data_IF_773114219225
#
_entry.id   IF_773114219225
#
_cell.length_a   1.000
_cell.length_b   1.000
_cell.length_c   1.000
_cell.angle_alpha   90.00
_cell.angle_beta   90.00
_cell.angle_gamma   90.00
#
_symmetry.space_group_name_H-M   'P 1'
#
loop_
_entity.id
_entity.type
_entity.pdbx_description
1 polymer ?
#
# COMPACT_ATOMS: atom_id res chain seq x y z
N UNK A 1 6.56 1.22 -12.78
CA UNK A 1 7.64 1.44 -11.17
C UNK A 1 7.78 2.69 -11.29
N UNK A 2 7.66 4.12 -11.85
CA UNK A 2 7.98 5.50 -11.05
C UNK A 2 6.85 6.29 -11.15
N UNK A 3 5.41 5.50 -11.26
CA UNK A 3 4.46 6.19 -11.09
C UNK A 3 3.65 5.47 -9.90
N UNK A 4 4.42 4.33 -9.55
CA UNK A 4 4.14 3.70 -7.87
C UNK A 4 5.11 4.31 -7.04
N UNK A 5 6.14 5.20 -7.24
CA UNK A 5 6.70 5.75 -6.28
C UNK A 5 6.37 7.31 -6.15
N UNK A 6 5.81 8.00 -7.60
CA UNK A 6 5.73 9.06 -7.75
C UNK A 6 4.30 9.56 -7.15
N UNK A 7 3.61 8.42 -6.59
CA UNK A 7 1.81 8.06 -5.64
C UNK A 7 2.55 7.83 -4.29
N UNK A 8 3.42 7.91 -3.93
CA UNK A 8 4.25 7.69 -2.88
C UNK A 8 3.54 6.20 -1.84
N UNK A 9 3.34 5.36 -2.83
CA UNK A 9 3.56 3.81 -2.49
C UNK A 9 4.57 3.08 -2.08
N UNK A 10 4.20 2.28 -1.31
CA UNK A 10 5.54 1.12 -0.26
C UNK A 10 6.22 0.21 -1.71
N UNK A 11 5.69 0.34 -2.68
CA UNK A 11 6.16 -0.26 -4.17
C UNK A 11 5.23 -1.40 -4.56
N UNK A 12 5.47 -1.99 -5.61
CA UNK A 12 4.68 -2.73 -6.45
C UNK A 12 4.73 -4.22 -5.86
N UNK A 13 3.30 -5.25 -6.26
CA UNK A 13 3.99 -6.67 -6.07
C UNK A 13 3.18 -7.08 -7.13
N UNK A 14 4.43 -7.73 -8.22
CA UNK A 14 3.55 -7.99 -9.16
C UNK A 14 3.30 -10.08 -9.01
N UNK A 15 2.19 -10.11 -9.55
CA UNK A 15 1.71 -11.70 -10.33
C UNK A 15 1.60 -12.09 -11.34
N UNK A 16 2.11 -13.38 -11.66
CA UNK A 16 1.69 -13.83 -12.87
C UNK A 16 0.20 -14.22 -13.25
N UNK A 17 -0.62 -13.61 -14.01
CA UNK A 17 -1.91 -13.16 -14.59
C UNK A 17 -2.66 -15.14 -14.55
N UNK A 18 -2.06 -15.81 -14.80
CA UNK A 18 -2.55 -17.33 -15.02
C UNK A 18 -2.35 -18.08 -13.46
N UNK A 19 -1.33 -17.76 -13.13
CA UNK A 19 -1.26 -18.13 -11.59
C UNK A 19 -2.19 -18.50 -10.83
N UNK A 20 -2.53 -19.38 -10.01
CA UNK A 20 -3.44 -19.69 -8.96
C UNK A 20 -2.81 -19.78 -8.08
N UNK A 21 -3.58 -19.73 -6.80
CA UNK A 21 -3.18 -19.04 -5.24
C UNK A 21 -3.05 -20.64 -4.71
N UNK A 22 -1.67 -20.72 -4.39
CA UNK A 22 -1.19 -22.20 -3.42
C UNK A 22 -0.49 -21.69 -2.40
N UNK A 23 -1.09 -22.47 -1.11
CA UNK A 23 -0.59 -22.25 0.57
C UNK A 23 0.86 -22.42 0.29
N UNK A 24 1.91 -22.00 1.13
CA UNK A 24 2.88 -22.11 1.22
C UNK A 24 4.17 -21.11 0.07
N UNK A 25 3.55 -21.59 -1.46
CA UNK A 25 4.04 -21.12 -2.66
C UNK A 25 3.76 -19.76 -2.65
N UNK A 26 4.78 -18.62 -3.73
CA UNK A 26 4.93 -17.45 -3.49
C UNK A 26 5.06 -17.24 -4.72
N UNK A 27 4.02 -17.65 -5.79
CA UNK A 27 3.51 -17.10 -7.24
C UNK A 27 3.89 -15.64 -7.80
N UNK A 28 4.47 -14.93 -6.43
CA UNK A 28 4.69 -12.88 -6.66
C UNK A 28 6.16 -12.48 -6.57
N UNK A 29 6.27 -11.42 -6.69
CA UNK A 29 7.44 -10.57 -7.22
C UNK A 29 7.35 -9.27 -6.27
N UNK A 30 8.18 -8.83 -5.21
CA UNK A 30 7.75 -7.72 -4.45
C UNK A 30 9.28 -6.40 -5.06
N UNK A 31 8.95 -5.98 -5.36
CA UNK A 31 9.36 -4.60 -5.95
C UNK A 31 9.22 -2.88 -4.69
N UNK A 32 10.41 -3.05 -3.75
CA UNK A 32 9.61 -2.06 -2.87
C UNK A 32 11.17 -0.59 -3.79
N UNK A 33 9.54 0.49 -3.11
CA UNK A 33 10.20 2.34 -3.85
C UNK A 33 11.09 2.23 -2.47
N UNK A 34 13.00 2.74 -2.49
CA UNK A 34 13.91 2.96 -2.04
C UNK A 34 13.30 4.38 -1.35
N UNK A 35 12.56 4.91 -1.82
CA UNK A 35 12.42 6.34 -0.95
C UNK A 35 10.52 6.40 -0.50
N UNK A 36 10.20 5.23 0.24
CA UNK A 36 9.00 5.20 0.86
C UNK A 36 9.77 5.48 1.91
N UNK A 37 8.90 6.17 2.96
CA UNK A 37 8.37 5.94 4.36
C UNK A 37 7.33 5.37 5.28
N UNK A 38 7.00 4.82 5.88
CA UNK A 38 5.76 4.40 6.34
C UNK A 38 5.22 5.38 7.13
N UNK A 39 6.25 6.24 8.15
CA UNK A 39 5.40 7.64 8.72
C UNK A 39 4.24 8.76 8.45
N UNK A 40 4.87 8.66 7.22
CA UNK A 40 3.67 9.43 6.22
C UNK A 40 2.00 9.03 5.93
N UNK A 41 2.72 7.82 5.83
CA UNK A 41 0.86 6.71 5.20
C UNK A 41 0.31 6.78 6.74
N UNK A 42 1.19 6.64 7.50
CA UNK A 42 0.21 6.86 8.93
C UNK A 42 -0.20 7.46 9.55
N UNK A 43 0.46 8.84 9.52
CA UNK A 43 -0.29 10.06 9.71
C UNK A 43 -1.50 10.54 8.49
N UNK A 44 -1.37 10.45 7.51
CA UNK A 44 -2.91 10.26 6.65
C UNK A 44 -3.58 9.84 7.38
N UNK A 45 -3.60 8.44 7.43
CA UNK A 45 -4.29 7.51 8.32
C UNK A 45 -5.18 8.06 9.39
N UNK A 46 -4.26 8.15 10.46
CA UNK A 46 -4.50 9.28 11.62
C UNK A 46 -5.24 10.08 11.67
N UNK A 47 -5.05 11.24 10.38
CA UNK A 47 -6.13 12.41 10.27
C UNK A 47 -7.29 11.96 9.66
N UNK A 48 -7.19 11.08 8.55
CA UNK A 48 -8.52 10.56 7.73
C UNK A 48 -9.39 9.85 9.06
N UNK A 49 -8.80 9.18 10.04
CA UNK A 49 -9.70 8.34 11.16
C UNK A 49 -10.07 9.25 11.89
N UNK A 50 -9.34 10.63 12.55
CA UNK A 50 -9.96 11.37 13.21
C UNK A 50 -11.23 12.46 12.32
N UNK A 51 -10.67 12.90 10.52
CA UNK A 51 -12.07 13.51 10.37
C UNK A 51 -13.47 12.55 10.37
N UNK A 52 -12.92 10.94 9.87
CA UNK A 52 -14.30 10.60 10.34
C UNK A 52 -15.30 10.70 11.49
N UNK A 53 -14.50 10.03 12.59
CA UNK A 53 -14.83 10.52 13.68
C UNK A 53 -15.66 11.97 14.22
N UNK A 54 -14.97 12.82 13.94
CA UNK A 54 -15.48 14.06 13.89
C UNK A 54 -17.11 14.19 13.36
N UNK A 55 -17.37 14.06 11.70
CA UNK A 55 -18.28 13.79 10.89
C UNK A 55 -19.45 12.93 11.48
N UNK A 56 -18.83 11.60 11.81
CA UNK A 56 -20.36 10.98 12.46
C UNK A 56 -20.48 11.29 13.87
N UNK A 57 -20.16 12.26 14.39
CA UNK A 57 -20.39 12.76 15.77
C UNK A 57 -21.45 13.98 15.42
N UNK A 58 -21.44 14.31 14.28
CA UNK A 58 -23.16 15.11 13.66
C UNK A 58 -24.09 14.79 12.87
#
# INVERSE_FOLDING_TARGET
FTAVCELGFEGVVAKNHSSLYRPGDRGWVKVKNPNYWRRDAEQEAMTRKHERRVRTRV
#
